data_IF_543979823254
#
_entry.id   IF_543979823254
#
_cell.length_a   1.000
_cell.length_b   1.000
_cell.length_c   1.000
_cell.angle_alpha   90.00
_cell.angle_beta   90.00
_cell.angle_gamma   90.00
#
_symmetry.space_group_name_H-M   'P 1'
#
loop_
_entity.id
_entity.type
_entity.pdbx_description
1 polymer ?
#
# COMPACT_ATOMS: atom_id res chain seq x y z
N UNK A 1 5.51 -47.21 -63.13
CA UNK A 1 6.74 -46.42 -63.08
C UNK A 1 5.21 -45.38 -62.25
N UNK A 2 6.15 -44.38 -61.36
CA UNK A 2 5.58 -43.28 -60.17
C UNK A 2 3.92 -43.39 -60.10
N UNK A 3 4.25 -43.10 -58.36
CA UNK A 3 4.48 -42.36 -57.45
C UNK A 3 3.06 -41.17 -57.68
N UNK A 4 2.83 -40.89 -56.41
CA UNK A 4 3.05 -40.10 -54.96
C UNK A 4 2.35 -39.88 -53.78
N UNK A 5 2.49 -40.49 -52.58
CA UNK A 5 1.73 -40.00 -51.47
C UNK A 5 2.59 -40.06 -50.29
N UNK A 6 2.61 -38.10 -50.07
CA UNK A 6 4.20 -37.82 -48.98
C UNK A 6 3.14 -36.59 -48.51
N UNK A 7 2.24 -36.83 -48.15
CA UNK A 7 1.66 -35.41 -47.09
C UNK A 7 1.13 -36.12 -46.19
N UNK A 8 1.85 -36.55 -44.80
CA UNK A 8 1.28 -36.19 -43.68
C UNK A 8 2.03 -36.75 -42.29
N UNK A 9 3.23 -36.35 -42.12
CA UNK A 9 4.08 -36.82 -40.86
C UNK A 9 4.63 -35.26 -40.35
N UNK A 10 4.19 -34.28 -40.98
CA UNK A 10 5.15 -32.92 -40.14
C UNK A 10 4.22 -32.18 -39.25
N UNK A 11 3.31 -32.35 -39.44
CA UNK A 11 1.84 -31.51 -38.47
C UNK A 11 2.11 -32.33 -37.04
N UNK A 12 2.22 -33.47 -36.62
CA UNK A 12 1.83 -34.12 -35.31
C UNK A 12 3.38 -33.99 -34.46
N UNK A 13 3.95 -33.20 -35.05
CA UNK A 13 5.16 -32.77 -33.66
C UNK A 13 5.07 -31.55 -33.47
N UNK A 14 4.56 -30.39 -33.77
CA UNK A 14 4.69 -29.29 -33.28
C UNK A 14 3.37 -28.93 -31.81
N UNK A 15 2.43 -29.96 -32.24
CA UNK A 15 1.70 -30.14 -31.05
C UNK A 15 1.72 -30.42 -29.84
N UNK A 16 2.75 -31.29 -29.15
CA UNK A 16 3.53 -31.43 -28.12
C UNK A 16 4.17 -30.98 -27.40
N UNK A 17 4.52 -29.78 -27.97
CA UNK A 17 5.89 -29.38 -27.22
C UNK A 17 5.19 -27.83 -26.71
N UNK A 18 3.97 -27.62 -27.50
CA UNK A 18 3.00 -26.81 -26.99
C UNK A 18 2.25 -26.87 -25.61
N UNK A 19 2.04 -28.37 -25.35
CA UNK A 19 1.08 -28.41 -24.23
C UNK A 19 1.69 -28.67 -22.75
N UNK A 20 3.74 -28.46 -22.99
CA UNK A 20 3.84 -28.70 -22.02
C UNK A 20 4.83 -27.70 -21.33
N UNK A 21 3.56 -26.09 -21.78
CA UNK A 21 4.30 -25.13 -20.81
C UNK A 21 3.53 -24.46 -20.49
N UNK A 22 2.31 -25.14 -20.28
CA UNK A 22 0.77 -24.68 -19.44
C UNK A 22 1.04 -25.46 -18.27
N UNK A 23 2.32 -26.32 -17.28
CA UNK A 23 1.93 -27.02 -16.38
C UNK A 23 2.54 -26.18 -15.34
N UNK A 24 2.05 -25.58 -14.55
CA UNK A 24 1.95 -25.03 -13.13
C UNK A 24 2.58 -23.89 -13.14
N UNK A 25 1.64 -22.85 -13.67
CA UNK A 25 1.32 -21.76 -13.08
C UNK A 25 0.57 -22.26 -11.29
N UNK A 26 2.07 -22.10 -10.48
CA UNK A 26 1.17 -22.08 -8.80
C UNK A 26 0.66 -20.86 -8.90
N UNK A 27 -0.46 -20.53 -8.91
CA UNK A 27 -1.06 -19.41 -8.58
C UNK A 27 -1.00 -19.47 -6.95
N UNK A 28 0.38 -18.69 -6.48
CA UNK A 28 0.72 -18.27 -5.27
C UNK A 28 -0.96 -17.43 -5.18
N UNK A 29 -1.35 -17.72 -4.28
CA UNK A 29 -2.65 -17.24 -3.75
C UNK A 29 -2.42 -15.86 -2.83
N UNK A 30 -2.20 -14.48 -3.90
CA UNK A 30 -2.21 -13.35 -3.02
C UNK A 30 -3.64 -13.08 -1.68
N UNK A 31 -3.22 -13.54 -0.55
CA UNK A 31 -3.70 -13.34 0.54
C UNK A 31 -3.26 -11.98 1.11
N UNK A 32 -4.31 -11.19 1.60
CA UNK A 32 -4.13 -10.65 3.00
C UNK A 32 -4.16 -11.77 3.89
N UNK A 33 -3.24 -12.03 4.47
CA UNK A 33 -3.46 -12.61 6.02
C UNK A 33 -4.00 -12.18 7.17
N UNK A 34 -3.54 -10.69 6.91
CA UNK A 34 -4.18 -10.11 8.41
C UNK A 34 -4.20 -8.58 8.18
N UNK A 35 -4.85 -7.91 8.82
CA UNK A 35 -5.18 -6.81 9.20
C UNK A 35 -5.21 -6.11 10.53
N UNK A 36 -4.65 -5.08 10.89
CA UNK A 36 -5.08 -4.37 12.06
C UNK A 36 -4.90 -3.20 12.44
N UNK A 37 -6.05 -2.44 12.55
CA UNK A 37 -5.99 -0.88 12.94
C UNK A 37 -5.32 -0.35 14.26
N UNK A 38 -4.90 0.65 14.43
CA UNK A 38 -4.19 1.32 15.71
C UNK A 38 -4.93 2.63 15.66
N UNK A 39 -6.18 2.54 16.40
CA UNK A 39 -6.58 4.33 16.90
C UNK A 39 -5.25 4.82 17.63
N UNK A 40 -4.69 5.97 17.22
CA UNK A 40 -3.95 6.48 17.71
C UNK A 40 -4.34 7.61 18.12
N UNK A 41 -3.97 7.67 20.16
CA UNK A 41 -3.42 8.94 20.10
C UNK A 41 -1.66 7.97 20.04
N UNK A 42 -0.59 8.09 18.96
CA UNK A 42 0.90 8.24 18.98
C UNK A 42 1.12 9.36 19.37
N UNK A 43 0.92 10.01 20.83
CA UNK A 43 1.63 11.07 21.74
C UNK A 43 2.85 10.79 21.46
N UNK A 44 3.82 11.97 20.97
CA UNK A 44 5.12 12.16 20.86
C UNK A 44 5.93 11.30 22.03
N UNK A 45 5.25 11.06 23.15
CA UNK A 45 5.71 10.89 24.39
C UNK A 45 5.27 9.24 25.14
N UNK A 46 4.58 8.62 23.62
CA UNK A 46 4.13 7.16 24.39
C UNK A 46 4.42 6.34 22.89
N UNK A 47 5.46 5.59 23.19
CA UNK A 47 5.96 4.05 22.59
C UNK A 47 4.42 3.33 22.44
N UNK A 48 4.22 3.46 21.28
CA UNK A 48 2.71 2.38 20.82
C UNK A 48 3.09 1.49 20.14
N UNK A 49 2.90 -0.17 20.82
CA UNK A 49 3.62 -1.38 20.35
C UNK A 49 2.19 -2.00 20.09
N UNK A 50 1.88 -2.73 18.98
CA UNK A 50 1.44 -3.89 18.42
C UNK A 50 2.08 -4.91 18.09
N UNK A 51 1.59 -6.56 18.79
CA UNK A 51 1.87 -7.75 18.26
C UNK A 51 0.79 -8.11 17.27
N UNK A 52 1.35 -8.31 16.10
CA UNK A 52 0.64 -9.22 14.77
C UNK A 52 0.53 -10.35 15.12
N UNK A 53 -0.40 -11.41 15.92
CA UNK A 53 -0.35 -12.54 15.33
C UNK A 53 -0.47 -13.17 13.77
N UNK A 54 0.22 -14.01 13.73
CA UNK A 54 -0.12 -14.46 12.21
C UNK A 54 -1.00 -15.92 11.94
N UNK A 55 -1.99 -15.29 11.44
CA UNK A 55 -2.98 -16.81 11.06
C UNK A 55 -2.41 -18.09 10.54
N UNK A 56 -3.04 -18.89 10.69
CA UNK A 56 -2.97 -20.50 10.44
C UNK A 56 -2.93 -20.88 8.61
N UNK A 57 -1.81 -21.16 8.46
CA UNK A 57 -1.79 -21.07 6.73
C UNK A 57 -0.46 -19.98 6.44
N UNK A 58 -0.03 -19.26 7.33
CA UNK A 58 1.61 -18.59 6.89
C UNK A 58 2.28 -19.74 7.29
N UNK A 59 3.50 -19.04 5.60
CA UNK A 59 4.41 -19.83 4.98
C UNK A 59 5.53 -19.28 5.58
N UNK A 60 5.95 -20.03 6.82
CA UNK A 60 7.41 -19.04 6.91
C UNK A 60 8.37 -19.20 6.03
N UNK A 61 8.46 -19.96 5.36
CA UNK A 61 9.89 -19.93 3.85
C UNK A 61 9.57 -18.66 3.31
N UNK A 62 8.16 -17.98 3.37
CA UNK A 62 8.76 -16.91 2.26
C UNK A 62 8.40 -15.64 2.68
N UNK A 63 8.42 -14.65 2.05
CA UNK A 63 8.62 -13.16 2.22
C UNK A 63 7.24 -12.11 2.50
N UNK A 64 6.95 -11.44 3.47
CA UNK A 64 6.21 -11.10 4.12
C UNK A 64 6.10 -9.61 3.24
N UNK A 65 4.89 -9.56 2.98
CA UNK A 65 4.56 -7.96 2.34
C UNK A 65 3.94 -7.34 3.72
N UNK A 66 4.26 -5.84 4.22
CA UNK A 66 3.19 -5.28 5.05
C UNK A 66 3.20 -3.88 4.66
N UNK A 67 1.86 -3.57 4.51
CA UNK A 67 1.72 -2.18 4.34
C UNK A 67 0.75 -1.44 5.90
N UNK A 68 1.14 -0.07 5.39
CA UNK A 68 1.01 1.02 6.33
C UNK A 68 0.37 1.92 5.56
N UNK A 69 -0.75 2.19 6.39
CA UNK A 69 -1.61 3.42 5.79
C UNK A 69 -1.93 4.22 6.99
N UNK A 70 -1.31 5.37 6.81
CA UNK A 70 -1.20 6.17 7.68
C UNK A 70 -1.99 7.72 7.67
N UNK A 71 -3.27 8.05 8.45
CA UNK A 71 -3.68 8.84 8.56
C UNK A 71 -3.57 10.18 9.60
N UNK A 72 -2.92 11.28 9.11
CA UNK A 72 -2.42 12.22 9.85
C UNK A 72 -2.79 13.41 10.00
N UNK A 73 -2.64 14.62 10.81
CA UNK A 73 -3.11 16.25 10.73
C UNK A 73 -1.42 16.85 10.38
N UNK A 74 -1.53 17.79 10.13
CA UNK A 74 0.09 18.75 9.69
C UNK A 74 -0.20 19.47 10.25
N UNK A 75 -0.18 20.60 11.33
CA UNK A 75 -0.73 21.81 11.37
C UNK A 75 0.03 23.21 11.04
N UNK A 76 1.14 23.03 10.55
CA UNK A 76 1.60 23.38 9.89
C UNK A 76 2.37 23.37 8.49
N UNK A 77 1.60 22.41 7.86
CA UNK A 77 2.29 21.83 6.55
C UNK A 77 3.67 21.35 6.29
N UNK A 78 4.17 21.56 7.49
CA UNK A 78 5.71 20.99 7.50
C UNK A 78 5.77 19.48 6.64
N UNK A 79 6.85 19.68 5.41
CA UNK A 79 7.28 18.71 4.83
C UNK A 79 7.84 17.96 5.24
N UNK A 80 8.87 18.39 6.30
CA UNK A 80 9.99 17.79 6.81
C UNK A 80 8.99 16.79 8.30
N UNK A 81 7.86 16.84 8.37
CA UNK A 81 7.42 16.03 9.52
C UNK A 81 7.44 14.45 8.83
N UNK A 82 7.97 13.68 9.87
CA UNK A 82 7.54 11.96 9.52
C UNK A 82 7.60 11.19 11.12
N UNK A 83 7.07 9.84 10.57
CA UNK A 83 6.32 9.11 11.76
C UNK A 83 7.85 7.92 11.44
N UNK A 84 8.14 7.38 12.10
CA UNK A 84 8.73 5.54 12.08
C UNK A 84 8.65 5.10 12.76
N UNK A 85 8.71 4.08 12.38
CA UNK A 85 7.85 2.88 12.66
C UNK A 85 8.50 1.67 12.61
N UNK A 86 9.17 1.01 14.11
CA UNK A 86 10.09 0.20 13.93
C UNK A 86 9.05 -1.10 13.40
N UNK A 87 9.95 -2.56 13.05
CA UNK A 87 9.26 -3.67 12.86
C UNK A 87 10.28 -4.88 12.84
N UNK A 88 9.43 -6.01 13.29
CA UNK A 88 10.60 -7.42 13.58
C UNK A 88 9.80 -8.33 14.16
N UNK A 89 9.78 -9.88 13.41
CA UNK A 89 9.52 -10.76 13.95
C UNK A 89 10.10 -11.27 15.30
N UNK A 90 9.27 -11.43 16.42
CA UNK A 90 10.20 -11.98 17.66
C UNK A 90 10.96 -12.98 17.14
N UNK A 91 12.45 -12.64 17.65
CA UNK A 91 13.31 -13.89 17.91
C UNK A 91 14.01 -13.84 16.62
N UNK A 92 13.58 -13.11 15.52
CA UNK A 92 14.07 -13.03 14.18
C UNK A 92 14.84 -12.17 13.95
N UNK A 93 15.99 -12.28 13.09
CA UNK A 93 17.39 -10.91 12.85
C UNK A 93 16.52 -10.64 11.79
N UNK A 94 16.24 -9.03 11.91
CA UNK A 94 15.26 -8.34 10.18
C UNK A 94 16.54 -7.64 10.42
N UNK A 95 17.17 -7.31 9.14
CA UNK A 95 18.37 -6.81 8.64
C UNK A 95 17.58 -5.15 8.87
N UNK A 96 18.73 -4.04 9.01
CA UNK A 96 18.49 -3.00 9.31
C UNK A 96 17.56 -1.86 8.59
N UNK A 97 17.80 -2.14 7.23
CA UNK A 97 17.00 -2.00 5.93
C UNK A 97 15.65 -2.00 5.78
N UNK A 98 15.17 -3.03 6.61
CA UNK A 98 13.78 -3.52 6.70
C UNK A 98 13.26 -3.12 7.84
N UNK A 99 13.92 -2.69 9.66
CA UNK A 99 13.88 -2.99 10.71
C UNK A 99 12.59 -1.18 10.38
N UNK A 100 13.27 -0.59 9.94
CA UNK A 100 12.73 0.90 9.97
C UNK A 100 11.92 1.30 9.19
N UNK A 101 10.96 1.77 8.84
CA UNK A 101 9.91 2.42 7.88
C UNK A 101 9.45 3.70 8.58
N UNK A 102 9.64 4.45 7.55
CA UNK A 102 9.59 6.10 7.67
C UNK A 102 8.06 6.69 6.66
N UNK A 103 7.21 6.91 7.17
CA UNK A 103 6.28 8.22 6.19
C UNK A 103 6.75 9.22 6.81
N UNK A 104 7.06 10.09 5.79
CA UNK A 104 7.06 11.56 5.36
C UNK A 104 6.15 12.30 5.02
N UNK A 105 5.41 13.69 5.44
CA UNK A 105 4.56 14.44 5.22
C UNK A 105 4.37 14.57 3.17
N UNK A 106 5.71 15.01 3.09
CA UNK A 106 5.99 15.36 1.68
C UNK A 106 5.63 14.34 0.64
N UNK A 107 6.01 12.93 1.15
CA UNK A 107 5.61 11.67 0.01
C UNK A 107 3.66 11.23 0.30
N UNK A 108 3.06 12.03 0.91
CA UNK A 108 1.99 11.58 1.58
C UNK A 108 0.80 13.17 1.08
N UNK A 109 -0.31 12.20 0.66
CA UNK A 109 -1.36 12.99 0.02
C UNK A 109 -1.75 14.06 0.60
N UNK A 110 -1.38 15.55 1.00
CA UNK A 110 -2.30 16.12 1.84
C UNK A 110 -3.87 16.69 1.27
N UNK A 111 -5.12 16.46 1.98
CA UNK A 111 -6.15 17.19 1.58
C UNK A 111 -6.63 18.24 2.44
N UNK A 112 -7.03 19.14 1.73
CA UNK A 112 -7.40 19.93 2.59
C UNK A 112 -8.90 20.30 3.20
N UNK A 113 -9.56 18.91 2.62
CA UNK A 113 -11.22 18.99 2.70
C UNK A 113 -11.39 18.41 4.03
N UNK A 114 -12.58 18.93 5.36
CA UNK A 114 -12.64 18.15 6.11
C UNK A 114 -13.73 16.75 5.79
N UNK A 115 -14.44 17.05 5.00
CA UNK A 115 -15.28 15.61 4.39
C UNK A 115 -14.29 14.69 4.09
N UNK A 116 -13.10 14.63 3.70
CA UNK A 116 -12.43 13.71 3.20
C UNK A 116 -11.80 13.27 4.34
N UNK A 117 -11.47 13.63 5.71
CA UNK A 117 -10.89 13.61 7.20
C UNK A 117 -11.72 12.62 7.52
N UNK A 118 -12.85 12.74 7.91
CA UNK A 118 -13.92 11.93 8.80
C UNK A 118 -14.21 10.51 7.97
N UNK A 119 -14.12 10.94 6.57
CA UNK A 119 -13.93 9.76 5.32
C UNK A 119 -13.19 8.63 5.31
N UNK A 120 -11.98 9.29 5.23
CA UNK A 120 -10.56 8.05 5.42
C UNK A 120 -10.87 7.93 6.30
N UNK A 121 -10.63 8.63 7.79
CA UNK A 121 -10.83 7.93 9.23
C UNK A 121 -11.68 6.35 8.97
N UNK A 122 -13.12 7.24 8.71
CA UNK A 122 -14.12 6.21 9.10
C UNK A 122 -13.89 5.01 8.25
N UNK A 123 -13.13 5.25 6.51
CA UNK A 123 -13.00 3.91 5.85
C UNK A 123 -11.92 3.13 6.61
N UNK A 124 -10.99 3.82 7.93
CA UNK A 124 -9.72 2.79 8.04
C UNK A 124 -10.23 1.99 9.49
N UNK A 125 -11.18 2.99 10.09
CA UNK A 125 -11.20 2.46 11.41
C UNK A 125 -13.00 2.33 11.87
N UNK A 126 -13.68 2.55 10.42
CA UNK A 126 -14.71 1.73 10.38
C UNK A 126 -15.80 2.83 11.05
N UNK A 127 -17.50 3.09 11.00
CA UNK A 127 -18.21 4.05 11.32
C UNK A 127 -18.23 4.02 13.08
N UNK A 128 -18.09 4.96 13.86
CA UNK A 128 -18.26 5.24 15.17
C UNK A 128 -18.29 6.67 15.68
N UNK A 129 -19.33 6.69 16.58
CA UNK A 129 -19.54 7.56 17.55
C UNK A 129 -18.83 8.52 17.69
N UNK A 130 -19.08 9.87 18.05
CA UNK A 130 -18.48 11.05 18.23
C UNK A 130 -17.78 10.54 19.35
N UNK A 131 -18.61 10.48 20.47
CA UNK A 131 -17.97 9.65 21.66
C UNK A 131 -17.15 8.94 22.18
N UNK A 132 -17.21 7.86 21.23
CA UNK A 132 -16.66 6.77 21.01
C UNK A 132 -15.35 6.99 20.68
N UNK A 133 -15.09 7.47 19.47
CA UNK A 133 -14.14 8.14 18.74
C UNK A 133 -13.47 9.20 19.54
N UNK A 134 -14.21 10.13 20.59
CA UNK A 134 -13.14 10.89 21.68
C UNK A 134 -12.53 9.98 22.79
N UNK A 135 -13.42 8.79 23.69
CA UNK A 135 -13.08 7.89 24.29
C UNK A 135 -11.53 7.11 23.45
N UNK A 136 -11.53 7.08 22.06
CA UNK A 136 -10.51 6.28 21.66
C UNK A 136 -9.20 7.20 21.66
N UNK A 137 -9.37 8.46 20.92
CA UNK A 137 -7.95 9.03 20.67
C UNK A 137 -7.58 10.10 21.69
N UNK A 138 -8.62 10.25 22.87
CA UNK A 138 -8.42 10.80 23.95
C UNK A 138 -8.66 12.52 24.06
N UNK A 139 -8.82 13.36 24.49
CA UNK A 139 -9.56 14.64 24.87
C UNK A 139 -8.42 15.66 23.47
N UNK A 140 -7.22 15.50 24.03
CA UNK A 140 -6.14 16.32 23.06
C UNK A 140 -6.14 16.02 21.34
N UNK A 141 -6.51 14.67 21.09
CA UNK A 141 -6.35 14.41 19.70
C UNK A 141 -7.42 14.53 19.12
N UNK A 142 -8.77 14.57 19.84
CA UNK A 142 -9.82 14.80 19.50
C UNK A 142 -10.63 16.52 19.48
N UNK A 143 -9.49 17.17 19.87
CA UNK A 143 -9.73 18.46 19.88
C UNK A 143 -9.29 18.97 18.96
N UNK A 144 -8.09 18.28 18.41
CA UNK A 144 -7.05 18.14 17.36
C UNK A 144 -7.56 18.09 16.19
N UNK A 145 -8.39 16.79 16.18
CA UNK A 145 -9.42 16.40 15.17
C UNK A 145 -10.37 16.88 14.92
N UNK A 146 -11.22 17.82 15.62
CA UNK A 146 -12.35 18.21 15.72
C UNK A 146 -12.00 20.03 14.63
N UNK A 147 -10.65 20.86 15.41
CA UNK A 147 -10.39 21.93 14.92
C UNK A 147 -10.02 21.93 13.51
N UNK A 148 -8.81 20.39 13.02
CA UNK A 148 -7.94 20.58 12.08
C UNK A 148 -9.71 20.10 11.02
N UNK A 149 -10.75 19.69 11.26
CA UNK A 149 -12.41 19.62 10.98
C UNK A 149 -12.60 20.81 10.71
N UNK A 150 -12.79 21.74 11.43
CA UNK A 150 -13.21 23.38 11.20
C UNK A 150 -12.29 23.94 10.63
N UNK A 151 -10.91 24.09 10.38
CA UNK A 151 -10.22 24.89 9.99
C UNK A 151 -9.38 24.59 8.85
N UNK A 152 -10.05 23.23 8.14
CA UNK A 152 -9.38 22.64 6.86
C UNK A 152 -7.93 22.68 6.87
N UNK A 153 -7.36 22.40 7.72
CA UNK A 153 -5.58 22.12 8.21
C UNK A 153 -5.64 20.60 7.11
N UNK A 154 -4.36 20.71 6.71
CA UNK A 154 -3.72 19.58 5.76
C UNK A 154 -4.00 18.37 6.09
N UNK A 155 -5.06 17.50 5.83
CA UNK A 155 -4.57 16.01 6.44
C UNK A 155 -3.99 15.05 5.56
N UNK A 156 -2.80 14.45 6.20
CA UNK A 156 -1.85 13.70 5.69
C UNK A 156 -2.58 11.99 5.26
N UNK A 157 -2.74 11.93 3.91
CA UNK A 157 -2.53 10.56 3.62
C UNK A 157 -1.42 9.79 3.17
N UNK A 158 -0.93 8.68 3.57
CA UNK A 158 0.34 8.11 3.05
C UNK A 158 -0.19 6.11 3.27
N UNK A 159 0.82 5.78 2.02
CA UNK A 159 0.56 4.27 1.90
C UNK A 159 1.79 3.99 1.90
N UNK A 160 2.64 3.05 2.57
CA UNK A 160 3.65 2.46 2.28
C UNK A 160 3.83 1.14 2.39
N UNK A 161 4.59 0.41 1.29
CA UNK A 161 4.47 -1.04 1.36
C UNK A 161 5.78 -1.69 1.20
N UNK A 162 6.18 -2.56 2.43
CA UNK A 162 7.71 -3.09 2.76
C UNK A 162 7.57 -4.36 2.35
N UNK A 163 8.79 -4.99 2.43
CA UNK A 163 8.83 -6.49 2.07
C UNK A 163 9.94 -6.67 3.39
N UNK A 164 9.61 -7.90 3.78
CA UNK A 164 10.50 -8.66 5.14
C UNK A 164 10.71 -9.62 4.44
N UNK A 165 11.94 -10.40 4.68
CA UNK A 165 12.56 -11.88 4.95
C UNK A 165 11.57 -12.64 5.55
N UNK A 166 11.67 -13.80 5.24
CA UNK A 166 10.76 -14.84 5.76
C UNK A 166 11.60 -15.29 6.92
N UNK A 167 10.80 -15.39 8.16
CA UNK A 167 11.14 -15.26 9.39
C UNK A 167 11.85 -16.78 9.57
N UNK A 168 11.59 -17.82 8.76
CA UNK A 168 11.94 -19.21 8.60
C UNK A 168 11.30 -20.01 9.31
N UNK A 169 11.20 -20.68 10.18
CA UNK A 169 10.66 -21.74 11.03
C UNK A 169 9.50 -22.02 11.74
N UNK A 170 9.06 -20.43 12.33
CA UNK A 170 7.74 -20.29 12.92
C UNK A 170 7.15 -19.07 12.86
N UNK A 171 5.78 -19.16 12.91
CA UNK A 171 5.11 -18.03 12.93
C UNK A 171 5.20 -17.25 14.04
N UNK A 172 6.20 -16.48 14.67
CA UNK A 172 6.83 -15.80 15.27
C UNK A 172 5.46 -14.38 14.87
N UNK A 173 5.41 -14.13 16.08
CA UNK A 173 4.15 -12.60 15.97
C UNK A 173 5.16 -11.65 15.31
N UNK A 174 4.06 -10.90 14.67
CA UNK A 174 5.39 -9.15 13.87
C UNK A 174 5.03 -8.43 15.10
N UNK A 175 5.98 -7.86 15.40
CA UNK A 175 5.94 -6.37 16.05
C UNK A 175 6.36 -5.52 15.28
N UNK A 176 5.31 -4.44 15.79
CA UNK A 176 5.48 -2.96 15.03
C UNK A 176 5.32 -2.19 16.72
N UNK A 177 6.39 -1.50 16.41
CA UNK A 177 6.38 -0.32 17.36
C UNK A 177 6.45 0.91 16.78
N UNK A 178 5.66 2.28 16.77
CA UNK A 178 5.61 3.40 16.78
C UNK A 178 6.63 4.04 17.82
N UNK A 179 7.69 4.39 16.87
CA UNK A 179 9.20 4.83 17.66
C UNK A 179 8.56 6.80 18.02
N UNK A 180 8.69 7.03 16.75
CA UNK A 180 8.71 8.70 17.08
C UNK A 180 7.58 8.95 15.57
N UNK A 181 6.77 9.85 16.21
CA UNK A 181 6.25 11.21 15.53
C UNK A 181 6.51 12.60 15.24
N UNK A 182 7.28 13.09 14.63
CA UNK A 182 7.62 14.92 14.41
C UNK A 182 7.00 15.41 13.63
N UNK A 183 6.79 16.58 14.12
CA UNK A 183 6.17 17.49 13.30
C UNK A 183 4.45 17.00 12.45
N UNK A 184 4.00 16.28 12.57
CA UNK A 184 2.75 15.35 12.53
C UNK A 184 2.12 14.95 13.73
N UNK A 185 0.78 14.94 14.06
CA UNK A 185 -0.40 14.39 14.79
C UNK A 185 -1.06 13.04 14.09
N UNK A 186 -0.33 11.77 14.44
CA UNK A 186 -0.79 10.67 13.69
C UNK A 186 -2.53 10.28 14.34
N UNK A 187 -3.53 9.68 13.29
CA UNK A 187 -4.90 9.99 14.01
C UNK A 187 -5.02 8.42 13.61
N UNK A 188 -4.45 7.40 12.82
CA UNK A 188 -4.81 6.31 12.87
C UNK A 188 -3.70 5.48 12.02
N UNK A 189 -2.98 4.35 12.16
CA UNK A 189 -2.60 3.72 11.76
C UNK A 189 -2.79 1.92 11.03
N UNK A 190 -3.09 2.32 9.85
CA UNK A 190 -3.44 0.89 9.59
C UNK A 190 -2.72 -0.25 8.67
N UNK A 191 -2.45 -1.40 9.55
CA UNK A 191 -1.53 -2.58 8.90
C UNK A 191 -1.70 -3.41 8.46
N UNK A 192 -1.43 -3.66 7.30
CA UNK A 192 -2.21 -5.11 6.55
C UNK A 192 -1.13 -5.77 5.93
N UNK A 193 -0.75 -7.26 6.45
CA UNK A 193 0.10 -7.89 6.46
C UNK A 193 -0.03 -9.72 5.37
N UNK A 194 0.89 -9.44 4.27
CA UNK A 194 -0.08 -10.77 3.59
C UNK A 194 1.59 -11.68 2.65
N UNK A 195 1.43 -12.68 2.11
CA UNK A 195 2.09 -12.92 1.16
C UNK A 195 1.87 -13.69 0.32
N UNK A 196 2.66 -13.72 -0.83
CA UNK A 196 3.03 -14.29 -2.33
C UNK A 196 3.06 -12.79 -2.73
N UNK A 197 1.94 -12.36 -4.10
CA UNK A 197 1.85 -11.22 -4.39
C UNK A 197 1.28 -10.02 -4.39
N UNK A 198 1.56 -8.90 -4.39
CA UNK A 198 0.92 -7.80 -3.73
C UNK A 198 -0.38 -7.75 -4.02
N UNK A 199 -1.66 -7.67 -3.23
CA UNK A 199 -2.74 -7.01 -3.67
C UNK A 199 -3.31 -6.36 -4.18
N UNK A 200 -4.06 -6.46 -5.31
CA UNK A 200 -4.63 -5.01 -6.77
C UNK A 200 -4.22 -3.66 -5.93
N UNK A 201 -5.22 -3.76 -4.96
CA UNK A 201 -5.94 -2.78 -4.43
C UNK A 201 -4.31 -1.91 -3.67
N UNK A 202 -3.21 -2.37 -2.85
CA UNK A 202 -2.10 -2.12 -2.71
C UNK A 202 -0.81 -1.57 -4.00
N UNK A 203 -0.93 -2.07 -4.89
CA UNK A 203 -0.14 -1.52 -5.98
C UNK A 203 -0.68 -0.45 -6.23
N UNK A 204 0.43 0.68 -6.18
CA UNK A 204 0.63 1.98 -6.21
C UNK A 204 -0.07 2.05 -7.62
N UNK A 205 -1.04 2.88 -7.85
CA UNK A 205 -1.90 3.07 -8.87
C UNK A 205 -0.63 4.35 -9.30
N UNK A 206 -0.21 4.19 -10.85
CA UNK A 206 1.08 4.45 -11.32
C UNK A 206 0.98 6.01 -11.87
N UNK A 207 -0.10 6.87 -11.03
CA UNK A 207 0.10 8.11 -11.82
C UNK A 207 1.46 8.87 -11.79
N UNK A 208 2.58 8.64 -10.85
CA UNK A 208 3.92 9.12 -11.47
C UNK A 208 5.33 8.24 -11.92
N UNK A 209 4.21 6.91 -12.41
CA UNK A 209 5.12 6.05 -13.08
C UNK A 209 5.48 6.66 -14.62
N UNK A 210 6.94 6.56 -14.72
CA UNK A 210 7.84 6.96 -16.06
C UNK A 210 6.47 6.28 -16.91
N UNK A 211 6.00 5.27 -17.08
CA UNK A 211 5.15 4.75 -17.95
C UNK A 211 4.12 5.59 -17.85
N UNK A 212 3.11 5.88 -16.95
CA UNK A 212 1.71 6.58 -17.01
C UNK A 212 2.64 8.14 -17.61
N UNK A 213 3.14 9.04 -17.19
CA UNK A 213 3.72 10.40 -17.91
C UNK A 213 4.02 9.59 -19.43
N UNK A 214 4.70 8.52 -19.71
CA UNK A 214 4.67 8.88 -20.99
C UNK A 214 3.64 8.26 -21.89
N UNK A 215 2.71 7.52 -21.47
CA UNK A 215 1.18 6.91 -22.00
C UNK A 215 0.42 8.92 -22.08
N UNK A 216 0.50 9.33 -21.32
CA UNK A 216 -0.09 10.67 -21.17
C UNK A 216 0.18 11.82 -22.42
N UNK A 217 2.09 11.86 -22.21
CA UNK A 217 2.48 12.49 -23.39
C UNK A 217 2.17 11.64 -24.35
N UNK A 218 2.22 10.57 -25.01
CA UNK A 218 1.60 10.07 -25.86
C UNK A 218 0.41 10.38 -26.44
N UNK A 219 -0.69 10.16 -25.68
CA UNK A 219 -2.38 10.82 -26.26
C UNK A 219 -2.49 12.09 -26.01
N UNK A 220 -1.37 12.91 -25.34
CA UNK A 220 -1.76 13.83 -25.89
C UNK A 220 -1.09 14.44 -27.59
N UNK A 221 0.06 14.15 -27.89
CA UNK A 221 0.74 14.13 -28.97
C UNK A 221 -0.56 13.55 -30.17
N UNK A 222 -1.51 12.45 -29.60
CA UNK A 222 -1.84 11.64 -31.16
C UNK A 222 -3.24 13.45 -31.05
N UNK A 223 -3.68 13.07 -29.63
CA UNK A 223 -4.67 14.50 -29.55
C UNK A 223 -4.29 15.78 -30.43
N UNK A 224 -3.49 15.95 -30.21
CA UNK A 224 -2.61 17.36 -31.20
C UNK A 224 -2.66 17.10 -32.80
N UNK A 225 -2.07 16.06 -32.92
CA UNK A 225 -2.04 15.98 -34.29
C UNK A 225 -3.42 15.59 -34.69
N UNK A 226 -4.46 14.59 -34.46
CA UNK A 226 -6.09 14.91 -34.71
C UNK A 226 -6.81 15.48 -34.95
N UNK A 227 -6.09 16.71 -33.29
CA UNK A 227 -7.30 18.28 -34.32
C UNK A 227 -6.26 19.23 -35.38
N UNK A 228 -4.80 19.09 -35.44
CA UNK A 228 -3.69 19.90 -36.78
C UNK A 228 -4.77 19.12 -37.92
N UNK A 229 -4.76 17.81 -37.84
CA UNK A 229 -5.32 16.64 -39.13
C UNK A 229 -6.65 17.24 -39.32
N UNK A 230 -7.79 17.93 -38.51
CA UNK A 230 -9.08 18.48 -38.62
C UNK A 230 -8.91 19.44 -38.86
N UNK A 231 -8.18 20.39 -38.61
CA UNK A 231 -8.23 21.88 -38.70
C UNK A 231 -7.45 22.14 -40.40
N UNK A 232 -6.47 21.25 -40.70
CA UNK A 232 -6.00 20.94 -41.78
C UNK A 232 -6.59 20.81 -43.35
N UNK A 233 -7.62 19.53 -42.94
CA UNK A 233 -8.83 18.99 -44.04
C UNK A 233 -10.05 20.25 -43.95
N UNK A 234 -10.69 21.60 -43.59
CA UNK A 234 -10.86 22.28 -43.73
C UNK A 234 -10.81 23.78 -44.48
N UNK A 235 -9.22 24.22 -44.53
CA UNK A 235 -8.74 24.58 -45.43
C UNK A 235 -8.23 24.33 -46.15
#
# INVERSE_FOLDING_TARGET
MSGSRTISHSLRQSAAAAALLLGFSVTTLAGSLTSSTLLAPLAPEHTSRLSLTLPRGFAADQDVWVVYELVALSPDNDDAAELSIEQSFERVMTPLTALYVTLRAGDMESNASVGTVAQRLEQLVGHREPEELKRLMGTDLYAAYESASADKEGVLGGRVVTRLPPPGKSAEPLQISVERATGMLPLALRITVGQGELSPEFQQQPKDSVLYRAGYFAALAIFGWLVLRFFRRRN
#
